data_IF_876553235958
#
_entry.id   IF_876553235958
#
_cell.length_a   1.000
_cell.length_b   1.000
_cell.length_c   1.000
_cell.angle_alpha   90.00
_cell.angle_beta   90.00
_cell.angle_gamma   90.00
#
_symmetry.space_group_name_H-M   'P 1'
#
loop_
_entity.id
_entity.type
_entity.pdbx_description
1 polymer ?
#
# COMPACT_ATOMS: atom_id res chain seq x y z
N UNK A 1 8.97 13.69 -14.10
CA UNK A 1 8.95 11.79 -13.53
C UNK A 1 10.18 11.62 -13.48
N UNK A 2 11.15 11.61 -12.54
CA UNK A 2 12.13 10.59 -12.71
C UNK A 2 12.23 9.47 -12.06
N UNK A 3 11.48 8.88 -13.21
CA UNK A 3 11.61 6.91 -12.94
C UNK A 3 12.93 7.11 -12.45
N UNK A 4 13.14 6.36 -10.82
CA UNK A 4 14.32 5.85 -10.66
C UNK A 4 14.84 4.72 -11.58
N UNK A 5 15.72 5.54 -12.47
CA UNK A 5 16.63 4.76 -13.18
C UNK A 5 17.43 3.10 -12.63
N UNK A 6 17.27 3.14 -11.64
CA UNK A 6 17.78 1.64 -10.94
C UNK A 6 16.81 0.60 -11.42
N UNK A 7 15.76 0.99 -10.88
CA UNK A 7 14.77 -0.15 -10.85
C UNK A 7 14.19 -0.12 -12.10
N UNK A 8 14.37 0.30 -13.26
CA UNK A 8 14.06 -0.04 -14.60
C UNK A 8 15.03 -0.85 -14.87
N UNK A 9 16.28 -0.51 -14.81
CA UNK A 9 17.32 -1.24 -15.02
C UNK A 9 17.45 -2.37 -14.07
N UNK A 10 16.84 -2.75 -13.24
CA UNK A 10 17.03 -3.92 -12.31
C UNK A 10 15.39 -5.23 -12.60
N UNK A 11 14.61 -4.57 -13.20
CA UNK A 11 13.09 -5.03 -13.76
C UNK A 11 13.66 -5.57 -15.25
N UNK A 12 14.30 -4.86 -16.50
CA UNK A 12 15.34 -4.79 -16.72
C UNK A 12 16.17 -6.27 -16.87
N UNK A 13 16.69 -6.26 -15.91
CA UNK A 13 18.01 -7.10 -15.68
C UNK A 13 17.22 -8.62 -15.25
N UNK A 14 15.82 -8.68 -14.13
CA UNK A 14 15.03 -9.63 -14.08
C UNK A 14 14.10 -10.09 -15.49
N UNK A 15 14.33 -9.17 -16.17
CA UNK A 15 13.10 -9.83 -17.64
C UNK A 15 14.47 -10.39 -18.53
N UNK A 16 15.60 -10.09 -18.36
CA UNK A 16 16.63 -11.02 -18.99
C UNK A 16 16.93 -12.13 -18.49
N UNK A 17 17.33 -11.91 -17.06
CA UNK A 17 17.98 -13.10 -16.55
C UNK A 17 16.19 -14.20 -16.60
N UNK A 18 15.12 -14.26 -16.52
CA UNK A 18 14.45 -15.39 -17.23
C UNK A 18 14.42 -15.81 -18.69
N UNK A 19 15.16 -15.33 -19.73
CA UNK A 19 15.57 -15.89 -20.72
C UNK A 19 16.36 -17.37 -20.37
N UNK A 20 17.74 -17.19 -19.73
CA UNK A 20 18.50 -18.02 -19.42
C UNK A 20 18.11 -18.76 -18.28
N UNK A 21 17.47 -18.45 -17.47
CA UNK A 21 17.00 -18.95 -16.11
C UNK A 21 15.46 -19.34 -16.06
N UNK A 22 14.86 -20.23 -17.32
CA UNK A 22 13.34 -20.20 -16.73
C UNK A 22 12.55 -21.02 -15.57
N UNK A 23 13.71 -22.08 -15.37
CA UNK A 23 13.09 -22.35 -13.75
C UNK A 23 13.15 -21.29 -12.75
N UNK A 24 13.76 -20.68 -12.51
CA UNK A 24 13.30 -19.32 -11.67
C UNK A 24 12.52 -18.95 -11.31
N UNK A 25 11.48 -18.69 -12.71
CA UNK A 25 10.62 -17.82 -12.93
C UNK A 25 9.36 -17.36 -11.76
N UNK A 26 9.23 -18.31 -10.68
CA UNK A 26 8.23 -17.68 -10.27
C UNK A 26 8.75 -16.87 -8.92
N UNK A 27 10.35 -17.22 -8.76
CA UNK A 27 11.00 -16.28 -8.17
C UNK A 27 11.11 -14.67 -9.00
N UNK A 28 12.06 -14.76 -9.79
CA UNK A 28 11.86 -13.39 -10.95
C UNK A 28 10.62 -13.14 -10.97
N UNK A 29 9.30 -13.28 -11.25
CA UNK A 29 8.11 -12.67 -11.30
C UNK A 29 7.82 -12.67 -9.48
N UNK A 30 7.85 -12.53 -8.79
CA UNK A 30 7.77 -12.20 -7.34
C UNK A 30 8.55 -11.38 -7.07
N UNK A 31 9.74 -10.80 -7.11
CA UNK A 31 11.10 -10.02 -7.40
C UNK A 31 10.42 -8.64 -8.28
N UNK A 32 10.01 -8.97 -9.63
CA UNK A 32 9.57 -7.90 -10.35
C UNK A 32 8.31 -7.43 -9.94
N UNK A 33 7.55 -8.36 -9.24
CA UNK A 33 5.86 -7.80 -8.60
C UNK A 33 6.99 -6.90 -7.44
N UNK A 34 7.31 -6.95 -6.52
CA UNK A 34 8.19 -6.79 -5.86
C UNK A 34 9.06 -5.11 -6.00
N UNK A 35 9.33 -5.53 -7.20
CA UNK A 35 10.49 -4.16 -7.64
C UNK A 35 9.10 -2.62 -8.16
N UNK A 36 7.71 -3.78 -8.90
CA UNK A 36 7.15 -3.07 -9.81
C UNK A 36 5.68 -2.37 -8.32
N UNK A 37 5.90 -2.52 -6.95
CA UNK A 37 5.07 -2.50 -5.93
C UNK A 37 6.45 -1.12 -4.95
N UNK A 38 8.02 -1.19 -5.26
CA UNK A 38 8.27 -0.10 -4.49
C UNK A 38 8.75 0.94 -6.12
N UNK A 39 7.78 0.94 -7.31
CA UNK A 39 8.36 1.70 -7.66
C UNK A 39 7.42 2.34 -8.62
N UNK A 40 6.16 1.53 -7.90
CA UNK A 40 4.78 2.30 -8.73
C UNK A 40 4.35 3.74 -8.98
N UNK A 41 4.23 4.43 -9.92
CA UNK A 41 4.05 5.35 -10.31
C UNK A 41 3.15 6.33 -9.64
N UNK A 42 3.72 7.61 -8.95
CA UNK A 42 2.54 8.16 -8.10
C UNK A 42 1.30 7.57 -7.34
N UNK A 43 1.12 6.91 -6.42
CA UNK A 43 0.17 7.27 -5.22
C UNK A 43 -0.33 8.20 -5.19
N UNK A 44 -1.08 8.85 -6.04
CA UNK A 44 -2.08 9.91 -5.23
C UNK A 44 -2.56 9.13 -5.30
N UNK A 45 -3.33 9.62 -3.63
CA UNK A 45 -4.31 8.71 -2.85
C UNK A 45 -5.79 8.36 -3.26
N UNK A 46 -6.45 9.49 -3.82
CA UNK A 46 -7.41 9.78 -4.15
C UNK A 46 -8.10 9.46 -5.18
N UNK A 47 -9.21 8.94 -5.63
CA UNK A 47 -10.08 9.05 -6.87
C UNK A 47 -11.66 8.55 -6.90
N UNK A 48 -12.10 8.77 -7.83
CA UNK A 48 -13.74 8.64 -7.86
C UNK A 48 -13.33 7.42 -9.05
N UNK A 49 -14.69 6.34 -8.66
CA UNK A 49 -15.49 5.78 -10.20
C UNK A 49 -16.60 6.02 -9.64
N UNK A 50 -17.13 6.29 -10.88
CA UNK A 50 -18.89 6.22 -11.19
C UNK A 50 -18.71 5.03 -11.96
N UNK A 51 -19.94 4.39 -11.89
CA UNK A 51 -20.66 3.47 -12.55
C UNK A 51 -22.29 4.11 -13.28
N UNK A 52 -22.57 3.64 -14.16
CA UNK A 52 -24.05 4.19 -14.40
C UNK A 52 -24.59 3.33 -15.40
N UNK A 53 -25.59 2.96 -15.83
CA UNK A 53 -26.53 2.39 -16.25
C UNK A 53 -27.88 1.69 -16.16
N UNK A 54 -28.24 0.71 -16.71
CA UNK A 54 -29.17 -0.48 -16.24
C UNK A 54 -29.16 -1.81 -16.09
N UNK A 55 -29.85 -2.44 -15.08
CA UNK A 55 -29.60 -3.55 -14.25
C UNK A 55 -31.00 -4.18 -14.35
N UNK A 56 -30.64 -5.88 -14.60
CA UNK A 56 -32.15 -6.56 -14.60
C UNK A 56 -31.66 -7.78 -13.74
N UNK A 57 -30.25 -7.80 -13.27
CA UNK A 57 -30.11 -9.30 -12.32
C UNK A 57 -28.80 -7.95 -11.54
N UNK A 58 -28.39 -9.28 -10.48
CA UNK A 58 -27.28 -9.09 -9.61
C UNK A 58 -26.28 -8.69 -10.49
N UNK A 59 -25.14 -7.95 -10.30
CA UNK A 59 -24.05 -7.49 -10.92
C UNK A 59 -22.53 -7.54 -9.76
N UNK A 60 -21.80 -8.45 -10.23
CA UNK A 60 -20.53 -7.96 -9.01
C UNK A 60 -19.11 -7.54 -9.85
N UNK A 61 -18.66 -6.68 -9.35
CA UNK A 61 -17.74 -5.70 -10.25
C UNK A 61 -16.97 -5.68 -9.48
N UNK A 62 -15.27 -5.85 -9.73
CA UNK A 62 -14.36 -5.95 -8.83
C UNK A 62 -13.22 -4.89 -9.84
N UNK A 63 -12.50 -3.73 -8.45
CA UNK A 63 -11.84 -2.78 -9.04
C UNK A 63 -10.35 -2.99 -8.61
N UNK A 64 -9.39 -2.92 -9.27
CA UNK A 64 -8.37 -2.94 -9.13
C UNK A 64 -7.40 -2.03 -9.93
N UNK A 65 -6.38 -1.26 -9.09
CA UNK A 65 -5.50 -0.51 -10.17
C UNK A 65 -6.43 0.80 -10.99
N UNK A 66 -6.13 0.15 -12.19
CA UNK A 66 -6.64 1.16 -13.01
C UNK A 66 -7.73 0.68 -13.90
N UNK A 67 -8.35 -0.68 -13.48
CA UNK A 67 -9.06 -1.48 -14.18
C UNK A 67 -10.73 -1.83 -13.34
N UNK A 68 -11.30 -2.10 -13.79
CA UNK A 68 -13.08 -2.49 -13.58
C UNK A 68 -13.50 -3.23 -14.18
N UNK A 69 -13.62 -4.70 -13.62
CA UNK A 69 -13.94 -6.19 -14.08
C UNK A 69 -15.24 -6.50 -13.82
N UNK A 70 -15.73 -7.00 -14.26
CA UNK A 70 -17.26 -7.37 -14.41
C UNK A 70 -17.40 -8.96 -14.30
N UNK A 71 -17.76 -9.70 -13.24
CA UNK A 71 -17.13 -10.50 -12.71
C UNK A 71 -18.45 -11.07 -12.60
N UNK A 72 -19.92 -11.04 -12.53
CA UNK A 72 -20.58 -11.30 -12.96
C UNK A 72 -22.05 -10.32 -13.68
N UNK A 73 -22.71 -10.69 -14.70
CA UNK A 73 -23.46 -9.25 -14.80
C UNK A 73 -23.35 -7.92 -15.76
N UNK A 74 -23.38 -8.50 -16.68
CA UNK A 74 -22.94 -7.02 -17.88
C UNK A 74 -23.72 -6.77 -18.62
N UNK A 75 -25.10 -5.83 -18.45
CA UNK A 75 -25.64 -5.54 -19.57
C UNK A 75 -25.70 -4.02 -19.01
N UNK A 76 -25.79 -2.70 -20.05
CA UNK A 76 -25.71 -1.68 -20.61
C UNK A 76 -25.16 -0.78 -19.21
N UNK A 77 -23.55 -1.66 -19.08
CA UNK A 77 -23.15 -0.68 -18.16
C UNK A 77 -21.59 0.30 -18.18
N UNK A 78 -21.62 1.30 -17.86
CA UNK A 78 -20.67 2.27 -18.22
C UNK A 78 -20.07 2.51 -17.16
N UNK A 79 -18.35 2.86 -17.16
CA UNK A 79 -17.81 2.51 -15.72
C UNK A 79 -16.29 4.01 -16.39
N UNK A 80 -16.71 4.91 -15.36
CA UNK A 80 -15.31 5.97 -15.49
C UNK A 80 -14.67 5.71 -14.11
N UNK A 81 -13.71 5.58 -14.28
CA UNK A 81 -12.66 5.57 -13.21
C UNK A 81 -11.53 6.92 -13.05
N UNK A 82 -11.49 7.64 -12.41
CA UNK A 82 -10.19 8.59 -11.95
C UNK A 82 -9.16 8.53 -10.79
N UNK A 83 -8.11 8.35 -11.20
CA UNK A 83 -6.70 8.12 -10.26
C UNK A 83 -7.12 6.36 -10.20
N UNK A 84 -6.05 5.75 -9.67
CA UNK A 84 -5.42 4.76 -9.20
C UNK A 84 -6.32 3.76 -8.44
N UNK A 85 -7.04 3.00 -8.31
CA UNK A 85 -7.47 2.09 -7.02
C UNK A 85 -6.12 1.61 -6.21
N UNK A 86 -5.69 1.95 -4.80
CA UNK A 86 -4.69 2.16 -4.12
C UNK A 86 -4.10 0.40 -3.88
N UNK A 87 -3.41 -0.28 -4.69
CA UNK A 87 -2.67 -1.58 -4.39
C UNK A 87 -2.28 -1.25 -2.65
N UNK A 88 -3.31 -0.78 -1.39
CA UNK A 88 -2.74 -1.20 -0.10
C UNK A 88 -3.84 -1.22 0.64
N UNK A 89 -4.16 -1.02 1.86
CA UNK A 89 -5.43 -0.34 2.92
C UNK A 89 -5.91 1.03 2.65
N UNK A 90 -6.92 1.29 2.44
CA UNK A 90 -7.08 2.49 2.43
C UNK A 90 -8.44 2.63 2.43
N UNK A 91 -9.15 3.42 2.88
CA UNK A 91 -10.80 4.23 3.36
C UNK A 91 -11.74 4.45 1.88
N UNK A 92 -12.97 3.11 1.83
CA UNK A 92 -13.97 3.57 0.60
C UNK A 92 -14.40 4.30 1.18
N UNK A 93 -15.33 4.78 0.59
CA UNK A 93 -17.19 5.24 0.65
C UNK A 93 -17.23 5.32 -0.38
N UNK A 94 -19.03 4.41 -0.20
CA UNK A 94 -19.97 4.70 -0.93
C UNK A 94 -20.60 6.15 -0.78
N UNK A 95 -20.41 7.31 -2.04
CA UNK A 95 -20.86 8.48 -1.74
C UNK A 95 -22.00 9.00 -1.51
N UNK A 96 -22.59 7.64 -2.96
CA UNK A 96 -23.89 8.20 -3.29
C UNK A 96 -24.49 7.54 -4.24
N UNK A 97 -25.53 6.81 -4.15
CA UNK A 97 -26.37 5.64 -4.97
C UNK A 97 -27.38 5.95 -5.10
N UNK A 98 -27.61 6.54 -6.81
CA UNK A 98 -28.93 7.20 -7.21
C UNK A 98 -30.05 6.06 -7.97
N UNK A 99 -30.74 5.92 -8.15
CA UNK A 99 -31.96 4.71 -8.70
C UNK A 99 -32.12 3.56 -7.53
N UNK A 100 -32.68 2.61 -8.17
CA UNK A 100 -33.80 1.39 -6.97
C UNK A 100 -32.51 0.30 -7.06
N UNK A 101 -30.78 0.68 -6.67
CA UNK A 101 -29.79 -0.15 -6.36
C UNK A 101 -29.61 -0.77 -5.13
N UNK A 102 -29.47 -2.06 -4.49
CA UNK A 102 -28.30 -1.67 -3.42
C UNK A 102 -27.22 -2.27 -3.44
N UNK A 103 -26.44 -1.37 -3.11
CA UNK A 103 -24.62 -1.57 -3.48
C UNK A 103 -24.12 -2.30 -1.95
N UNK A 104 -23.58 -2.95 -1.99
CA UNK A 104 -22.25 -3.72 -0.89
C UNK A 104 -21.53 -4.10 -1.11
N UNK A 105 -20.59 -3.48 -0.21
CA UNK A 105 -18.71 -3.78 0.00
C UNK A 105 -18.74 -5.76 0.13
N UNK A 106 -18.89 -6.75 -0.84
CA UNK A 106 -18.85 -7.76 -0.83
C UNK A 106 -17.11 -8.30 -0.35
N UNK A 107 -16.36 -7.75 -1.10
CA UNK A 107 -15.02 -8.17 -0.34
C UNK A 107 -14.06 -6.65 -0.58
N UNK A 108 -13.63 -6.27 0.82
CA UNK A 108 -13.00 -5.17 1.01
C UNK A 108 -12.01 -5.20 0.72
N UNK A 109 -10.68 -4.12 0.08
CA UNK A 109 -9.77 -4.29 -0.21
C UNK A 109 -8.89 -4.87 1.03
N UNK A 110 -7.66 -5.74 0.51
CA UNK A 110 -7.19 -6.36 1.76
C UNK A 110 -5.44 -7.29 1.25
N UNK A 111 -4.68 -7.34 1.75
CA UNK A 111 -3.33 -8.14 0.98
C UNK A 111 -4.02 -9.66 0.42
N UNK A 112 -4.96 -10.47 1.12
CA UNK A 112 -5.35 -11.49 -0.15
C UNK A 112 -5.68 -11.60 -1.27
N UNK A 113 -6.67 -9.95 -1.42
CA UNK A 113 -6.84 -9.87 -2.71
C UNK A 113 -6.40 -8.92 -3.33
N UNK A 114 -5.11 -8.91 -3.44
CA UNK A 114 -4.27 -7.72 -3.87
C UNK A 114 -4.37 -6.10 -4.13
N UNK A 115 -5.16 -5.79 -2.34
CA UNK A 115 -6.07 -4.42 -2.73
C UNK A 115 -7.29 -4.26 -4.08
N UNK A 116 -7.66 -5.50 -3.82
CA UNK A 116 -9.07 -5.13 -5.02
C UNK A 116 -10.11 -5.15 -4.42
N UNK A 117 -11.12 -4.14 -4.40
CA UNK A 117 -12.60 -4.17 -4.16
C UNK A 117 -13.69 -5.00 -5.18
N UNK A 118 -14.13 -5.55 -4.35
CA UNK A 118 -15.93 -6.50 -4.83
C UNK A 118 -16.69 -5.37 -4.42
N UNK A 119 -17.91 -5.19 -5.28
CA UNK A 119 -19.16 -4.69 -5.11
C UNK A 119 -20.25 -5.45 -5.69
N UNK A 120 -20.88 -5.60 -4.96
CA UNK A 120 -22.57 -6.63 -5.73
C UNK A 120 -23.75 -5.01 -5.49
N UNK A 121 -24.15 -4.89 -6.89
CA UNK A 121 -25.43 -4.27 -6.89
C UNK A 121 -26.38 -5.17 -7.46
N UNK A 122 -27.36 -4.56 -6.65
CA UNK A 122 -28.47 -5.58 -6.66
C UNK A 122 -29.57 -4.47 -6.97
N UNK A 123 -30.08 -4.44 -8.31
CA UNK A 123 -31.42 -3.86 -8.71
C UNK A 123 -32.64 -4.36 -7.70
N UNK A 124 -33.68 -3.27 -7.04
CA UNK A 124 -35.32 -3.65 -6.41
C UNK A 124 -35.84 -3.69 -8.03
N UNK A 125 -35.72 -3.15 -8.73
CA UNK A 125 -36.55 -2.65 -10.09
C UNK A 125 -35.23 -2.53 -11.18
N UNK A 126 -35.64 -2.89 -12.52
CA UNK A 126 -35.26 -2.09 -13.72
C UNK A 126 -35.33 -1.25 -14.12
N UNK A 127 -34.54 -0.11 -13.67
CA UNK A 127 -34.11 1.19 -14.05
C UNK A 127 -32.85 1.64 -13.81
N UNK A 128 -32.22 2.85 -14.93
CA UNK A 128 -31.42 3.16 -14.66
C UNK A 128 -30.79 3.61 -13.22
N UNK A 129 -29.33 3.51 -12.99
CA UNK A 129 -29.08 4.30 -11.64
C UNK A 129 -27.74 4.52 -12.16
N UNK A 130 -27.15 4.95 -10.83
CA UNK A 130 -25.68 5.90 -10.84
C UNK A 130 -25.15 5.52 -9.83
N UNK A 131 -23.83 4.82 -9.53
CA UNK A 131 -23.17 4.71 -8.08
C UNK A 131 -21.92 5.74 -8.27
N UNK A 132 -21.23 6.39 -6.99
CA UNK A 132 -20.41 7.16 -7.40
C UNK A 132 -19.87 6.65 -6.08
N UNK A 133 -18.36 6.74 -5.60
CA UNK A 133 -17.69 5.68 -4.89
C UNK A 133 -16.55 6.45 -4.73
N UNK A 134 -15.70 7.11 -3.71
CA UNK A 134 -14.40 7.88 -3.62
C UNK A 134 -13.94 7.02 -2.78
N UNK A 135 -12.64 7.52 -3.25
CA UNK A 135 -11.31 6.34 -2.12
C UNK A 135 -10.19 7.62 -1.22
N UNK A 136 -9.78 7.38 -0.57
CA UNK A 136 -8.98 8.45 0.12
C UNK A 136 -7.61 7.11 0.67
N UNK A 137 -6.55 7.48 0.78
CA UNK A 137 -5.60 6.55 1.40
C UNK A 137 -5.61 7.06 2.80
N UNK A 138 -4.99 6.59 3.67
CA UNK A 138 -5.10 6.85 5.32
C UNK A 138 -4.47 8.32 5.39
N UNK A 139 -4.92 9.16 6.26
CA UNK A 139 -3.67 10.22 6.36
C UNK A 139 -2.66 10.21 7.52
N UNK A 140 -2.94 9.03 8.20
CA UNK A 140 -2.14 8.34 9.21
C UNK A 140 -1.78 6.79 9.74
N UNK A 141 -1.00 6.40 9.85
CA UNK A 141 -0.95 4.94 10.48
C UNK A 141 0.14 4.80 11.04
N UNK A 142 0.41 3.47 11.66
CA UNK A 142 1.45 3.11 12.95
C UNK A 142 2.07 2.06 12.05
N UNK A 143 3.84 1.90 12.83
CA UNK A 143 4.70 0.62 12.28
C UNK A 143 4.86 0.36 13.79
N UNK A 144 4.93 -0.88 13.93
CA UNK A 144 5.00 -1.58 15.12
C UNK A 144 6.17 -2.74 14.91
N UNK A 145 7.54 -2.61 15.22
CA UNK A 145 8.59 -2.86 14.93
C UNK A 145 9.67 -4.17 16.01
N UNK A 146 9.58 -5.06 16.18
CA UNK A 146 10.40 -5.41 17.39
C UNK A 146 11.34 -6.22 16.83
N UNK A 147 12.60 -6.31 17.58
CA UNK A 147 13.53 -7.44 17.45
C UNK A 147 14.65 -7.49 18.44
N UNK A 148 15.26 -8.84 18.14
CA UNK A 148 16.75 -8.28 19.09
C UNK A 148 17.77 -7.67 18.29
N UNK A 149 18.39 -6.87 18.99
CA UNK A 149 19.71 -5.86 18.33
C UNK A 149 20.77 -6.13 18.22
N UNK A 150 22.01 -7.02 17.51
CA UNK A 150 23.47 -6.68 17.79
C UNK A 150 24.11 -5.21 17.44
N UNK A 151 24.23 -4.39 18.20
CA UNK A 151 25.47 -3.30 18.16
C UNK A 151 24.53 -2.66 17.22
N UNK A 152 24.28 -2.20 16.28
CA UNK A 152 23.59 -1.00 15.41
C UNK A 152 22.80 -2.14 14.48
N UNK A 153 21.36 -1.67 14.22
CA UNK A 153 20.72 -2.01 12.89
C UNK A 153 20.01 -1.01 12.45
N UNK A 154 19.84 -1.22 11.75
CA UNK A 154 19.07 -0.17 10.16
C UNK A 154 17.39 -0.68 9.64
N UNK A 155 16.80 0.17 10.23
CA UNK A 155 15.28 -0.08 9.71
C UNK A 155 14.83 0.82 8.26
N UNK A 156 15.22 0.12 7.05
CA UNK A 156 14.16 1.18 5.64
C UNK A 156 12.56 1.05 5.63
N UNK A 157 12.03 1.74 6.09
CA UNK A 157 10.49 1.23 5.75
C UNK A 157 9.93 1.99 4.66
N UNK A 158 9.17 1.44 3.44
CA UNK A 158 9.36 1.94 2.08
C UNK A 158 7.62 1.22 1.92
N UNK A 159 6.63 1.83 1.57
CA UNK A 159 5.66 1.06 1.38
C UNK A 159 4.63 0.46 2.00
N UNK A 160 4.75 -1.06 1.49
CA UNK A 160 4.90 -2.33 2.12
C UNK A 160 5.60 -2.93 2.63
N UNK A 161 6.86 -2.24 2.64
CA UNK A 161 8.40 -2.97 2.94
C UNK A 161 8.83 -2.38 3.71
N UNK A 162 9.30 -2.89 4.79
CA UNK A 162 10.50 -2.65 6.32
C UNK A 162 11.81 -4.09 6.06
N UNK A 163 12.14 -3.30 5.17
CA UNK A 163 13.78 -3.95 5.21
C UNK A 163 14.72 -3.69 6.41
N UNK A 164 15.13 -4.40 6.63
CA UNK A 164 16.80 -4.25 7.61
C UNK A 164 17.92 -5.19 7.56
N UNK A 165 19.10 -5.02 7.88
CA UNK A 165 20.24 -5.56 8.46
C UNK A 165 20.21 -6.98 9.34
N UNK A 166 21.04 -7.38 9.11
CA UNK A 166 21.68 -9.14 9.61
C UNK A 166 21.49 -8.82 11.43
N UNK A 167 21.96 -7.53 11.69
CA UNK A 167 22.30 -7.25 12.88
C UNK A 167 20.76 -7.50 14.11
N UNK A 168 19.36 -7.47 13.21
CA UNK A 168 18.43 -7.66 13.81
C UNK A 168 17.70 -8.84 13.88
N UNK A 169 17.48 -9.46 14.53
CA UNK A 169 17.09 -11.03 15.25
C UNK A 169 15.63 -11.29 15.38
N UNK A 170 14.95 -12.36 15.09
CA UNK A 170 13.82 -12.56 15.69
C UNK A 170 12.65 -11.38 15.51
N UNK A 171 12.49 -10.89 13.94
CA UNK A 171 12.35 -9.90 13.89
C UNK A 171 10.11 -10.07 13.60
N UNK A 172 9.71 -9.32 14.66
CA UNK A 172 8.52 -9.08 14.32
C UNK A 172 7.96 -7.73 13.78
N UNK A 173 6.79 -7.34 12.91
CA UNK A 173 6.53 -6.34 12.29
C UNK A 173 5.09 -6.44 12.11
N UNK A 174 4.46 -5.64 12.47
CA UNK A 174 3.12 -4.90 11.88
C UNK A 174 3.05 -3.81 11.08
N UNK A 175 2.61 -3.48 10.01
CA UNK A 175 2.54 -1.67 9.94
C UNK A 175 0.65 -1.70 8.98
N UNK A 176 0.46 -0.48 9.11
CA UNK A 176 -0.05 0.25 8.38
C UNK A 176 0.69 0.49 6.79
N UNK A 177 0.63 0.47 5.50
CA UNK A 177 1.14 1.01 4.51
C UNK A 177 1.74 2.33 4.64
N UNK A 178 3.28 2.48 4.53
CA UNK A 178 3.63 4.31 4.16
C UNK A 178 3.33 4.54 3.18
N UNK A 179 2.54 6.21 3.29
CA UNK A 179 2.27 6.48 1.48
C UNK A 179 3.29 6.95 0.88
N UNK A 180 3.66 7.04 -0.32
CA UNK A 180 4.68 7.41 -1.41
C UNK A 180 4.12 9.16 -1.44
N UNK A 181 4.29 9.97 -0.54
CA UNK A 181 3.91 11.03 -0.53
C UNK A 181 4.61 11.65 0.65
N UNK A 182 5.21 12.89 1.05
CA UNK A 182 5.80 12.87 2.09
C UNK A 182 4.90 13.17 3.40
N UNK A 183 5.60 12.48 4.11
CA UNK A 183 4.95 12.17 5.89
C UNK A 183 5.83 12.35 7.09
N UNK A 184 5.63 12.53 8.11
CA UNK A 184 6.55 12.92 9.49
C UNK A 184 6.33 11.83 10.13
N UNK A 185 7.56 11.31 10.71
CA UNK A 185 7.44 9.89 11.75
C UNK A 185 7.82 10.25 13.38
N UNK A 186 6.58 9.98 13.88
CA UNK A 186 7.13 9.92 15.34
C UNK A 186 7.64 8.35 16.42
N UNK A 187 8.20 8.42 16.47
CA UNK A 187 8.89 7.13 17.14
C UNK A 187 8.95 6.91 18.56
N UNK A 188 8.68 5.72 19.11
CA UNK A 188 8.04 5.54 20.81
C UNK A 188 8.75 4.46 21.01
N UNK A 189 9.58 4.28 22.08
CA UNK A 189 10.22 3.52 22.28
C UNK A 189 9.91 2.79 23.25
N UNK A 190 8.78 1.59 22.69
CA UNK A 190 8.14 0.64 23.96
C UNK A 190 8.89 -0.37 24.85
N UNK A 191 10.26 -1.03 23.86
CA UNK A 191 11.24 -1.76 24.81
C UNK A 191 12.61 -1.41 24.50
N UNK A 192 13.64 -1.53 25.27
CA UNK A 192 15.10 -1.39 25.11
C UNK A 192 15.26 -0.57 26.10
N UNK A 193 16.42 -0.64 26.49
CA UNK A 193 17.30 0.12 27.60
C UNK A 193 17.62 1.73 27.40
N UNK A 194 17.70 2.57 28.43
CA UNK A 194 17.70 4.09 27.87
C UNK A 194 19.21 4.01 27.10
N UNK A 195 20.32 3.33 26.85
CA UNK A 195 21.22 3.31 25.83
C UNK A 195 20.80 2.63 24.15
N UNK A 196 19.85 2.25 24.45
CA UNK A 196 19.29 2.15 23.01
C UNK A 196 18.80 3.83 22.10
N UNK A 197 19.78 3.90 21.47
CA UNK A 197 19.63 5.20 20.59
C UNK A 197 18.33 4.45 19.15
N UNK A 198 17.66 5.66 19.06
CA UNK A 198 16.70 5.59 17.77
C UNK A 198 16.79 7.07 17.46
N UNK A 199 17.44 6.95 16.09
CA UNK A 199 17.42 8.01 15.35
C UNK A 199 16.81 8.21 14.14
N UNK A 200 15.88 8.91 12.90
CA UNK A 200 15.37 8.75 12.04
C UNK A 200 17.21 9.31 11.33
N UNK A 201 17.67 8.56 10.36
CA UNK A 201 18.85 9.24 9.33
C UNK A 201 17.96 9.62 8.08
N UNK A 202 17.26 8.92 7.48
CA UNK A 202 16.68 9.01 6.25
C UNK A 202 15.60 9.78 5.99
N UNK A 203 14.81 10.90 6.06
CA UNK A 203 13.26 11.41 5.96
C UNK A 203 12.68 11.03 4.80
N UNK A 204 11.04 10.91 4.25
CA UNK A 204 10.56 10.49 3.24
C UNK A 204 10.54 11.79 2.19
N UNK A 205 11.52 11.31 1.05
CA UNK A 205 11.49 12.40 -0.04
C UNK A 205 11.32 11.84 -1.39
N UNK A 206 10.66 12.61 -2.41
CA UNK A 206 10.78 12.19 -3.72
C UNK A 206 11.87 11.54 -4.35
N UNK A 207 13.40 11.87 -4.28
CA UNK A 207 14.53 11.16 -4.42
C UNK A 207 14.61 10.00 -4.11
N UNK A 208 14.06 9.44 -2.80
CA UNK A 208 14.67 8.24 -1.83
C UNK A 208 13.33 7.67 -2.02
N UNK A 209 12.37 7.67 -2.97
CA UNK A 209 10.87 7.12 -3.18
C UNK A 209 10.21 6.89 -2.04
N UNK A 210 10.33 7.95 -1.05
CA UNK A 210 9.26 8.34 -0.11
C UNK A 210 9.73 7.43 1.04
N UNK A 211 10.95 6.60 1.46
CA UNK A 211 11.48 5.78 2.02
C UNK A 211 12.07 6.32 3.42
N UNK A 212 12.07 5.75 4.52
CA UNK A 212 12.10 6.49 5.85
C UNK A 212 13.55 5.51 6.39
N UNK A 213 14.77 5.94 6.50
CA UNK A 213 15.56 5.27 7.16
C UNK A 213 16.16 5.28 8.49
N UNK A 214 15.83 4.71 9.48
CA UNK A 214 15.98 4.67 10.64
C UNK A 214 17.03 3.82 11.52
N UNK A 215 18.36 4.56 12.17
CA UNK A 215 19.14 4.04 12.60
C UNK A 215 18.83 3.53 14.05
N UNK A 216 18.95 2.37 15.17
CA UNK A 216 19.19 1.56 16.30
C UNK A 216 20.37 1.41 16.43
N UNK A 217 20.94 1.83 17.52
CA UNK A 217 21.98 1.69 18.40
C UNK A 217 22.13 0.90 19.61
N UNK A 218 22.56 0.05 19.95
CA UNK A 218 22.50 -0.24 20.94
C UNK A 218 23.83 -0.65 21.57
N UNK A 219 24.31 0.44 22.81
CA UNK A 219 25.35 0.56 23.64
C UNK A 219 25.76 -1.20 24.55
N UNK A 220 26.32 -1.89 24.10
CA UNK A 220 27.00 -3.28 24.59
C UNK A 220 27.08 -4.02 23.92
N UNK A 221 28.55 -4.94 24.03
CA UNK A 221 28.82 -6.08 23.32
C UNK A 221 27.59 -6.91 22.99
N UNK A 222 26.43 -7.30 23.93
CA UNK A 222 25.32 -8.09 24.15
C UNK A 222 24.24 -7.66 22.81
N UNK A 223 23.74 -8.79 22.76
CA UNK A 223 22.49 -8.22 22.29
C UNK A 223 20.83 -8.02 22.79
N UNK A 224 20.18 -6.71 22.69
CA UNK A 224 19.36 -6.56 23.35
C UNK A 224 17.69 -6.23 22.57
N UNK A 225 16.76 -6.45 23.07
CA UNK A 225 15.34 -6.88 22.54
C UNK A 225 15.47 -4.91 22.66
N UNK A 226 14.76 -4.77 21.51
CA UNK A 226 14.06 -3.47 21.44
C UNK A 226 12.73 -3.50 20.76
N UNK A 227 12.18 -2.93 21.20
CA UNK A 227 10.50 -2.90 20.64
C UNK A 227 9.90 -1.10 20.32
N UNK A 228 9.73 -0.80 19.27
CA UNK A 228 9.20 0.59 18.96
C UNK A 228 7.64 0.30 18.31
N UNK A 229 6.93 1.97 18.29
CA UNK A 229 5.94 2.16 18.01
C UNK A 229 6.03 3.26 17.02
N UNK A 230 5.91 3.27 15.48
CA UNK A 230 6.46 4.40 14.77
C UNK A 230 5.07 4.74 13.83
N UNK A 231 4.77 6.12 14.15
CA UNK A 231 3.61 6.71 14.19
C UNK A 231 3.79 7.50 12.94
N UNK A 232 3.07 7.72 11.91
CA UNK A 232 3.20 8.06 10.63
C UNK A 232 1.84 9.13 10.09
N UNK A 233 2.20 10.21 9.60
CA UNK A 233 0.93 11.31 10.02
C UNK A 233 1.45 11.75 8.18
N UNK A 234 1.09 12.30 7.32
CA UNK A 234 0.92 13.19 5.63
C UNK A 234 1.22 14.46 6.20
N UNK A 235 2.17 14.97 5.65
CA UNK A 235 2.50 16.25 5.50
C UNK A 235 1.24 17.43 5.31
N UNK A 236 0.57 16.98 4.11
CA UNK A 236 -0.66 17.78 3.79
C UNK A 236 -1.61 17.61 4.61
N UNK A 237 -2.09 16.89 5.61
CA UNK A 237 -3.06 16.96 6.36
C UNK A 237 -2.70 17.31 7.67
N UNK A 238 -1.69 17.95 7.82
CA UNK A 238 -0.62 18.68 9.08
C UNK A 238 -1.28 20.51 8.69
N UNK A 239 -1.28 20.17 7.06
CA UNK A 239 -1.04 22.10 6.96
C UNK A 239 -2.34 22.38 6.88
N UNK A 240 -3.71 21.52 6.95
CA UNK A 240 -5.14 21.72 6.99
C UNK A 240 -5.66 22.02 7.92
N UNK A 241 -5.03 21.78 8.77
CA UNK A 241 -5.41 22.07 10.29
C UNK A 241 -4.90 23.64 10.76
#
# INVERSE_FOLDING_TARGET
LMKSYKYDEALRVYKNVLKYFPEKKAYIDQKSSEIFLRTGADYQSDGSLQIKGTISGIVKIQIAGNQVSYLEGRDNLSSSLRGRFPSRLFDTKIIRTEGDVITRIIEPPSINNKYSLTLELIPKKEQFFTLNLDWQLAFNGTVNWRARVNKSTIIRLQTLFVDQNENAKDVTTSYDPLPHEPYTLAITKLQGSEKVLVQVIERPTVTNNYATVIEIVTNNSQTEEVALKMDWVLVRFLRNR
#
